data_IF_915410092244
#
_entry.id   IF_915410092244
#
_cell.length_a   1.000
_cell.length_b   1.000
_cell.length_c   1.000
_cell.angle_alpha   90.00
_cell.angle_beta   90.00
_cell.angle_gamma   90.00
#
_symmetry.space_group_name_H-M   'P 1'
#
loop_
_entity.id
_entity.type
_entity.pdbx_description
1 polymer ?
#
# COMPACT_ATOMS: atom_id res chain seq x y z
N UNK A 1 20.06 5.71 2.50
CA UNK A 1 19.89 6.19 4.00
C UNK A 1 19.84 4.78 4.61
N UNK A 2 20.79 4.54 5.71
CA UNK A 2 20.23 3.41 6.73
C UNK A 2 18.91 3.58 7.47
N UNK A 3 18.59 2.24 7.36
CA UNK A 3 17.40 1.76 8.31
C UNK A 3 17.46 2.08 9.88
N UNK A 4 17.36 3.45 10.29
CA UNK A 4 17.67 3.34 11.72
C UNK A 4 16.31 2.99 12.62
N UNK A 5 16.48 1.47 13.14
CA UNK A 5 15.36 1.34 14.10
C UNK A 5 16.03 1.70 15.79
N UNK A 6 15.35 2.66 15.84
CA UNK A 6 15.62 3.17 17.10
C UNK A 6 14.87 2.57 18.35
N UNK A 7 14.79 1.10 17.59
CA UNK A 7 13.94 0.03 18.63
C UNK A 7 14.98 -1.59 18.61
N UNK A 8 16.15 -1.54 17.75
CA UNK A 8 17.13 -2.75 17.63
C UNK A 8 18.34 -2.33 17.20
N UNK A 9 19.23 -2.16 17.25
CA UNK A 9 20.36 -1.22 16.29
C UNK A 9 21.52 -2.64 15.69
N UNK A 10 20.97 -3.83 15.15
CA UNK A 10 21.78 -4.81 14.57
C UNK A 10 22.02 -5.10 13.23
N UNK A 11 22.56 -5.79 12.88
CA UNK A 11 23.11 -6.42 11.63
C UNK A 11 21.82 -6.73 10.45
N UNK A 12 20.82 -7.13 10.83
CA UNK A 12 19.77 -7.76 10.31
C UNK A 12 19.01 -6.31 9.26
N UNK A 13 18.88 -5.47 9.52
CA UNK A 13 18.21 -4.11 8.76
C UNK A 13 19.14 -4.09 7.27
N UNK A 14 20.45 -4.04 7.06
CA UNK A 14 20.56 -4.43 5.64
C UNK A 14 20.52 -5.34 4.50
N UNK A 15 20.40 -6.53 5.09
CA UNK A 15 20.08 -7.72 4.06
C UNK A 15 18.64 -7.47 4.20
N UNK A 16 17.91 -7.30 5.38
CA UNK A 16 16.32 -7.51 5.00
C UNK A 16 15.82 -6.53 4.20
N UNK A 17 16.50 -5.12 4.20
CA UNK A 17 16.31 -4.38 3.42
C UNK A 17 16.40 -4.18 2.11
N UNK A 18 17.78 -5.31 0.93
CA UNK A 18 18.04 -6.05 0.45
C UNK A 18 16.77 -6.72 -0.14
N UNK A 19 16.43 -7.86 0.49
CA UNK A 19 15.11 -8.52 0.21
C UNK A 19 14.05 -7.89 -0.03
N UNK A 20 13.78 -6.80 0.60
CA UNK A 20 12.22 -5.82 0.59
C UNK A 20 12.34 -5.73 -0.84
N UNK A 21 13.78 -5.02 -0.91
CA UNK A 21 13.58 -4.04 -2.23
C UNK A 21 13.44 -4.90 -3.12
N UNK A 22 13.87 -6.34 -3.54
CA UNK A 22 14.04 -7.34 -4.98
C UNK A 22 12.19 -7.74 -4.72
N UNK A 23 11.23 -7.53 -3.32
CA UNK A 23 10.10 -7.64 -3.97
C UNK A 23 9.23 -6.78 -5.20
N UNK A 24 8.50 -7.00 -5.53
CA UNK A 24 7.63 -6.17 -6.34
C UNK A 24 6.34 -5.95 -5.92
N UNK A 25 6.30 -5.95 -4.85
CA UNK A 25 5.16 -5.29 -3.84
C UNK A 25 5.69 -3.90 -3.52
N UNK A 26 4.85 -2.83 -3.43
CA UNK A 26 5.08 -2.04 -2.71
C UNK A 26 5.35 -2.35 -0.79
N UNK A 27 6.31 -1.87 -0.18
CA UNK A 27 6.42 -2.16 1.45
C UNK A 27 6.50 -0.91 1.68
N UNK A 28 5.82 -0.63 2.84
CA UNK A 28 5.72 0.47 3.69
C UNK A 28 5.74 -0.41 5.44
N UNK A 29 6.28 0.89 6.35
CA UNK A 29 6.36 0.89 7.95
C UNK A 29 5.28 2.01 8.17
N UNK A 30 4.52 2.47 9.13
CA UNK A 30 4.21 3.60 9.67
C UNK A 30 4.28 3.85 11.47
N UNK A 31 4.74 4.41 11.41
CA UNK A 31 4.40 4.69 13.43
C UNK A 31 3.67 5.26 13.80
N UNK A 32 3.16 4.34 14.66
CA UNK A 32 1.36 4.68 15.07
C UNK A 32 1.75 5.78 16.21
N UNK A 33 3.27 5.93 16.88
CA UNK A 33 3.44 6.77 18.35
C UNK A 33 3.29 7.98 17.64
N UNK A 34 3.83 8.29 16.36
CA UNK A 34 4.10 9.36 15.70
C UNK A 34 2.79 10.73 15.26
N UNK A 35 3.07 11.84 15.11
CA UNK A 35 1.28 12.47 15.18
C UNK A 35 0.93 11.97 13.73
N UNK A 36 0.00 11.88 13.28
CA UNK A 36 -0.33 11.48 12.08
C UNK A 36 0.06 10.20 11.31
N UNK A 37 0.53 9.46 12.27
CA UNK A 37 0.98 8.03 11.68
C UNK A 37 1.95 8.11 10.43
N UNK A 38 3.04 9.10 10.37
CA UNK A 38 3.97 9.05 9.39
C UNK A 38 4.32 7.62 8.92
N UNK A 39 4.88 7.69 7.58
CA UNK A 39 5.75 6.79 7.10
C UNK A 39 6.85 6.77 7.43
N UNK A 40 7.86 5.79 8.06
CA UNK A 40 8.90 5.37 8.59
C UNK A 40 10.02 5.18 7.36
N UNK A 41 9.78 4.11 6.89
CA UNK A 41 9.92 3.09 5.64
C UNK A 41 9.33 3.17 4.10
N UNK A 42 9.66 2.89 3.15
CA UNK A 42 9.54 2.61 2.15
C UNK A 42 10.27 1.82 1.16
N UNK A 43 9.93 0.65 0.47
CA UNK A 43 11.14 -0.09 -0.34
C UNK A 43 11.09 0.50 -1.79
N UNK A 44 12.18 0.47 -2.78
CA UNK A 44 12.17 0.53 -3.84
C UNK A 44 11.48 0.13 -4.64
N UNK A 45 10.26 -0.66 -4.83
CA UNK A 45 8.97 -1.36 -5.32
C UNK A 45 7.80 -0.02 -5.16
N UNK A 46 7.75 0.38 -4.03
CA UNK A 46 6.59 1.21 -3.73
C UNK A 46 7.30 2.72 -4.58
N UNK A 47 8.31 2.93 -4.33
CA UNK A 47 9.00 4.39 -5.25
C UNK A 47 8.65 3.85 -6.67
N UNK A 48 9.09 2.73 -7.61
CA UNK A 48 8.36 2.25 -8.53
C UNK A 48 6.95 2.48 -8.97
N UNK A 49 6.51 2.34 -8.70
CA UNK A 49 4.80 2.18 -8.27
C UNK A 49 4.16 3.27 -8.15
N UNK A 50 4.44 4.52 -7.27
CA UNK A 50 3.93 5.32 -7.04
C UNK A 50 4.70 6.81 -7.87
N UNK A 51 6.08 6.80 -8.13
CA UNK A 51 6.56 7.70 -9.05
C UNK A 51 7.46 8.80 -8.08
N UNK A 52 7.05 8.06 -6.12
CA UNK A 52 7.07 9.30 -5.22
C UNK A 52 8.60 8.42 -4.83
N UNK A 53 10.37 9.30 -4.50
CA UNK A 53 11.02 9.07 -3.58
C UNK A 53 11.20 8.43 -2.27
N UNK A 54 11.57 8.21 -1.55
CA UNK A 54 11.51 7.98 -0.26
C UNK A 54 12.28 9.12 0.43
N UNK A 55 12.89 10.17 0.16
CA UNK A 55 12.54 11.28 0.68
C UNK A 55 11.79 12.07 0.48
N UNK A 56 11.00 11.87 -0.53
CA UNK A 56 9.46 13.26 -0.40
C UNK A 56 8.14 12.00 0.20
N UNK A 57 8.68 10.95 0.43
CA UNK A 57 7.18 9.91 1.10
C UNK A 57 7.05 9.69 3.06
N UNK A 58 8.88 9.49 3.29
CA UNK A 58 9.10 9.32 5.04
C UNK A 58 8.98 10.67 5.21
N UNK A 59 7.66 10.57 6.30
CA UNK A 59 7.27 12.05 7.35
C UNK A 59 5.93 12.27 6.86
N UNK A 60 5.32 11.55 5.93
CA UNK A 60 4.30 11.87 5.63
C UNK A 60 3.07 10.66 5.82
N UNK A 61 1.89 10.52 5.72
CA UNK A 61 0.72 9.95 6.44
C UNK A 61 0.81 9.23 4.71
N UNK A 62 0.78 8.02 4.58
CA UNK A 62 0.54 7.41 3.34
C UNK A 62 -0.77 7.89 2.51
N UNK A 63 -1.63 8.56 2.80
CA UNK A 63 -3.26 8.99 2.93
C UNK A 63 -2.80 9.86 1.49
N UNK A 64 -1.41 10.24 1.09
CA UNK A 64 -1.34 11.29 -0.41
C UNK A 64 -1.72 10.74 -1.26
N UNK A 65 -1.27 9.81 -1.48
CA UNK A 65 -1.59 8.90 -2.44
C UNK A 65 -3.37 8.28 -2.89
N UNK A 66 -3.90 8.81 -1.73
CA UNK A 66 -5.37 8.95 -2.33
C UNK A 66 -5.77 10.25 -3.28
N UNK A 67 -5.09 11.30 -3.39
CA UNK A 67 -5.09 12.82 -3.89
C UNK A 67 -6.74 13.40 -3.21
N UNK A 68 -7.36 13.68 -4.42
CA UNK A 68 -8.90 14.43 -4.24
C UNK A 68 -9.86 13.54 -3.72
N UNK A 69 -9.36 12.05 -4.29
CA UNK A 69 -10.36 11.16 -4.12
C UNK A 69 -11.29 10.72 -2.88
N UNK A 70 -11.61 11.10 -1.60
CA UNK A 70 -11.88 10.55 -0.61
C UNK A 70 -12.86 10.16 0.01
N UNK A 71 -14.22 10.13 -0.95
CA UNK A 71 -14.71 9.71 -1.00
C UNK A 71 -15.17 7.76 -1.47
N UNK A 72 -14.57 7.29 -0.92
CA UNK A 72 -14.10 5.80 -1.30
C UNK A 72 -14.31 4.88 -0.06
N UNK A 73 -15.46 3.63 -0.19
CA UNK A 73 -15.95 2.72 1.16
C UNK A 73 -14.82 2.07 1.88
N UNK A 74 -13.65 1.76 1.15
CA UNK A 74 -12.41 1.45 1.25
C UNK A 74 -12.10 2.00 2.34
N UNK A 75 -11.77 3.10 2.23
CA UNK A 75 -11.29 4.21 3.27
C UNK A 75 -11.62 4.31 4.67
N UNK A 76 -13.07 3.64 5.28
CA UNK A 76 -13.53 3.82 6.13
C UNK A 76 -13.09 1.97 6.78
N UNK A 77 -13.45 1.30 5.86
CA UNK A 77 -12.76 -0.28 6.06
C UNK A 77 -11.34 0.38 7.04
N UNK A 78 -10.41 1.03 5.98
CA UNK A 78 -9.56 1.34 6.24
C UNK A 78 -9.02 1.99 7.45
N UNK A 79 -9.93 3.06 7.95
CA UNK A 79 -9.92 3.73 9.17
C UNK A 79 -10.57 2.95 10.55
N UNK A 80 -11.45 2.21 10.33
CA UNK A 80 -12.19 1.21 10.93
C UNK A 80 -10.83 0.12 11.39
N UNK A 81 -10.58 -0.15 10.63
CA UNK A 81 -8.97 -1.39 10.89
C UNK A 81 -7.78 -0.97 11.82
N UNK A 82 -7.56 0.20 11.19
CA UNK A 82 -6.54 0.85 12.10
C UNK A 82 -7.01 1.38 13.45
N UNK A 83 -8.42 2.11 13.65
CA UNK A 83 -8.98 1.83 14.65
C UNK A 83 -8.92 0.79 16.13
N UNK A 84 -9.26 0.01 15.27
CA UNK A 84 -9.48 -1.43 15.98
C UNK A 84 -8.40 -2.68 16.20
N UNK A 85 -6.88 -2.15 15.45
CA UNK A 85 -5.84 -2.49 15.37
C UNK A 85 -5.96 -3.77 14.68
N UNK A 86 -6.47 -4.49 13.87
CA UNK A 86 -6.60 -5.24 13.02
C UNK A 86 -6.21 -5.19 11.69
N UNK A 87 -5.50 -6.18 11.08
CA UNK A 87 -5.27 -6.25 9.59
C UNK A 87 -6.58 -6.07 8.61
N UNK A 88 -6.11 -5.33 7.53
CA UNK A 88 -7.24 -5.39 6.41
C UNK A 88 -6.33 -5.37 5.10
N UNK A 89 -7.20 -5.73 4.17
CA UNK A 89 -7.26 -6.20 2.78
C UNK A 89 -8.29 -5.52 2.19
N UNK A 90 -7.33 -4.41 1.27
CA UNK A 90 -8.82 -3.78 0.37
C UNK A 90 -8.56 -2.96 -0.85
N UNK A 91 -8.74 -2.77 -2.26
CA UNK A 91 -8.52 -2.35 -3.22
C UNK A 91 -9.15 -1.08 -3.06
N UNK A 92 -8.88 0.41 -3.40
CA UNK A 92 -9.23 1.66 -3.50
C UNK A 92 -8.04 2.29 -4.93
N UNK A 93 -8.92 3.23 -5.11
CA UNK A 93 -8.15 4.04 -6.15
C UNK A 93 -6.96 5.15 -5.48
N UNK A 94 -5.87 4.95 -5.94
CA UNK A 94 -4.65 5.94 -5.69
C UNK A 94 -4.00 6.78 -7.12
N UNK A 95 -2.78 7.55 -6.51
CA UNK A 95 -3.25 8.77 -7.65
C UNK A 95 -1.16 8.40 -7.26
N UNK A 96 -0.71 8.37 -8.54
CA UNK A 96 1.16 8.22 -8.60
C UNK A 96 1.23 9.76 -8.68
N UNK A 97 3.07 10.34 -8.28
CA UNK A 97 3.06 11.56 -9.05
C UNK A 97 2.71 12.00 -9.81
N UNK A 98 2.79 11.60 -10.74
CA UNK A 98 2.44 12.07 -12.61
C UNK A 98 0.17 12.43 -12.46
N UNK A 99 -0.09 11.81 -11.08
CA UNK A 99 -1.26 12.38 -11.58
C UNK A 99 -1.57 11.27 -12.02
N UNK A 100 -1.69 9.90 -12.39
CA UNK A 100 -2.20 8.81 -13.16
C UNK A 100 -2.90 7.98 -12.23
N UNK A 101 -3.79 7.28 -12.57
CA UNK A 101 -4.96 6.80 -11.45
C UNK A 101 -4.06 5.50 -11.93
N UNK A 102 -4.41 4.63 -10.17
CA UNK A 102 -3.62 3.00 -10.19
C UNK A 102 -4.84 2.26 -9.17
N UNK A 103 -5.14 1.23 -8.94
CA UNK A 103 -5.99 0.67 -8.52
C UNK A 103 -4.79 -0.43 -7.62
N UNK A 104 -4.66 0.13 -5.95
CA UNK A 104 -3.57 -0.20 -4.82
C UNK A 104 -4.77 -1.13 -4.70
N UNK A 105 -3.87 -2.75 -4.67
CA UNK A 105 -4.38 -3.40 -3.60
C UNK A 105 -3.25 -3.84 -2.60
N UNK A 106 -4.17 -3.36 -0.90
CA UNK A 106 -3.67 -2.82 -0.19
C UNK A 106 -3.93 -3.67 1.26
N UNK A 107 -2.72 -4.32 1.62
CA UNK A 107 -2.77 -4.70 2.82
C UNK A 107 -1.98 -4.47 4.35
N UNK A 108 -2.67 -3.84 4.91
CA UNK A 108 -2.18 -3.44 5.89
C UNK A 108 -2.19 -4.70 7.17
N UNK A 109 -1.21 -4.58 7.76
CA UNK A 109 -0.87 -5.45 9.05
C UNK A 109 -0.38 -4.88 10.19
N UNK A 110 -1.27 -4.56 11.26
CA UNK A 110 -0.48 -4.26 12.75
C UNK A 110 0.54 -5.41 13.07
N UNK A 111 2.10 -4.84 13.38
CA UNK A 111 2.83 -5.47 14.25
C UNK A 111 2.85 -4.74 15.56
N UNK A 112 2.98 -5.90 16.84
CA UNK A 112 2.95 -6.17 18.11
C UNK A 112 3.90 -6.40 18.61
N UNK A 113 4.30 -5.53 20.34
CA UNK A 113 5.61 -5.92 21.11
C UNK A 113 5.10 -6.99 21.46
N UNK A 114 5.96 -7.38 22.88
CA UNK A 114 5.55 -8.07 23.60
C UNK A 114 4.40 -7.81 24.88
N UNK A 115 4.17 -6.62 24.95
CA UNK A 115 2.93 -5.98 25.55
C UNK A 115 1.55 -6.01 24.80
N UNK A 116 1.72 -6.37 23.60
CA UNK A 116 0.42 -6.18 23.22
C UNK A 116 0.52 -4.69 22.53
N UNK A 117 1.21 -3.90 22.38
CA UNK A 117 1.08 -2.66 21.69
C UNK A 117 1.82 -3.02 20.40
N UNK A 118 0.94 -1.65 19.45
CA UNK A 118 1.22 -1.68 18.18
C UNK A 118 2.53 -1.18 17.99
N UNK A 119 3.32 -1.67 17.48
CA UNK A 119 4.80 -1.00 17.17
C UNK A 119 4.88 -0.43 15.59
N UNK A 120 4.33 -1.09 14.62
CA UNK A 120 4.57 -0.17 13.13
C UNK A 120 2.99 -0.87 12.49
N UNK A 121 2.68 -0.33 12.35
CA UNK A 121 1.83 -0.96 10.45
C UNK A 121 2.56 -1.24 9.54
N UNK A 122 2.44 -2.33 8.97
CA UNK A 122 3.16 -3.16 7.48
C UNK A 122 2.55 -2.87 6.52
N UNK A 123 2.33 -1.88 5.56
CA UNK A 123 1.84 -1.56 4.39
C UNK A 123 2.07 -2.22 3.37
N UNK A 124 1.59 -3.42 2.44
CA UNK A 124 1.93 -3.96 1.25
C UNK A 124 0.75 -3.35 0.50
N UNK A 125 1.88 -2.77 -0.88
CA UNK A 125 0.85 -2.29 -1.91
C UNK A 125 1.16 -3.11 -3.48
N UNK A 126 -0.26 -3.48 -4.11
CA UNK A 126 0.21 -4.13 -5.15
C UNK A 126 -0.47 -3.31 -6.12
N UNK A 127 -0.25 -2.64 -7.49
CA UNK A 127 -1.13 -2.02 -8.59
C UNK A 127 -1.81 -3.44 -9.68
N UNK A 128 -3.24 -3.56 -9.55
CA UNK A 128 -4.05 -4.68 -9.94
C UNK A 128 -4.43 -3.99 -11.18
N UNK A 129 -3.69 -3.02 -11.36
CA UNK A 129 -4.35 -1.90 -12.50
C UNK A 129 -4.57 -2.64 -14.01
N UNK A 130 -3.45 -3.52 -14.40
CA UNK A 130 -3.71 -3.93 -15.67
C UNK A 130 -4.64 -4.88 -15.65
N UNK A 131 -3.95 -5.88 -14.44
CA UNK A 131 -5.39 -7.13 -14.19
C UNK A 131 -6.95 -6.93 -13.97
N UNK A 132 -7.17 -5.74 -13.42
CA UNK A 132 -8.38 -5.50 -13.84
C UNK A 132 -8.97 -4.60 -14.97
N UNK A 133 -7.90 -4.11 -15.67
CA UNK A 133 -8.69 -3.55 -16.85
C UNK A 133 -9.04 -4.84 -18.35
N UNK A 134 -7.92 -5.90 -18.28
CA UNK A 134 -7.73 -7.46 -18.83
C UNK A 134 -8.75 -7.97 -18.34
N UNK A 135 -9.29 -8.09 -17.04
CA UNK A 135 -11.01 -8.82 -16.26
C UNK A 135 -12.10 -7.89 -16.79
N UNK A 136 -11.95 -6.78 -16.68
CA UNK A 136 -13.30 -6.04 -17.12
C UNK A 136 -13.04 -6.10 -18.71
N UNK A 137 -11.68 -6.37 -20.00
CA UNK A 137 -12.10 -6.61 -21.15
C UNK A 137 -12.53 -7.94 -21.80
N UNK A 138 -12.22 -8.86 -20.95
CA UNK A 138 -12.70 -10.60 -21.06
C UNK A 138 -13.86 -10.11 -20.76
N UNK A 139 -15.07 -9.56 -19.68
CA UNK A 139 -15.74 -9.61 -19.29
C UNK A 139 -17.16 -9.21 -20.60
N UNK A 140 -16.39 -8.15 -21.25
CA UNK A 140 -16.92 -7.55 -21.67
C UNK A 140 -16.99 -8.03 -23.23
N UNK A 141 -15.96 -8.45 -23.40
CA UNK A 141 -16.01 -9.66 -24.87
C UNK A 141 -16.45 -10.97 -24.80
N UNK A 142 -17.11 -11.50 -23.48
CA UNK A 142 -17.47 -12.51 -22.99
C UNK A 142 -18.64 -11.93 -23.09
N UNK A 143 -19.48 -11.07 -22.91
CA UNK A 143 -21.03 -10.91 -22.96
C UNK A 143 -20.92 -10.31 -24.45
N UNK A 144 -20.43 -9.31 -24.99
CA UNK A 144 -20.39 -9.27 -27.02
C UNK A 144 -21.03 -10.66 -27.52
N UNK A 145 -19.62 -11.98 -27.04
CA UNK A 145 -20.15 -13.55 -27.81
C UNK A 145 -21.41 -13.85 -27.77
N UNK A 146 -21.82 -13.78 -26.27
CA UNK A 146 -23.23 -14.37 -25.89
C UNK A 146 -23.85 -13.61 -26.41
N UNK A 147 -24.41 -11.87 -26.89
CA UNK A 147 -25.24 -11.04 -27.52
C UNK A 147 -25.25 -11.68 -29.05
N UNK A 148 -24.41 -12.35 -29.61
CA UNK A 148 -23.96 -13.13 -31.06
C UNK A 148 -24.70 -13.94 -30.93
N UNK A 149 -24.63 -15.47 -30.42
CA UNK A 149 -24.46 -16.57 -30.74
C UNK A 149 -26.23 -16.42 -29.82
N UNK A 150 -26.65 -15.82 -29.72
CA UNK A 150 -28.39 -15.77 -29.09
C UNK A 150 -29.12 -14.55 -29.96
N UNK A 151 -28.39 -14.61 -31.37
CA UNK A 151 -29.08 -13.66 -31.68
C UNK A 151 -28.96 -14.54 -33.88
#
# INVERSE_FOLDING_TARGET
MDFIVEKDPGLIPKVLSKILDSCVNGITLTDPDQEDMPLVYVNKAFEKITGYSQEETVGKNCRFLQGTDRDQKERYQLKEAIANKQPVEITLKNYRKNGEMFYNHLIITPLFDAHGNVLYYLGVQYDVTQQRRAEEEIKRLTEQLAAVRNS
#
